data_IF_805568683861
#
_entry.id   IF_805568683861
#
_cell.length_a   1.000
_cell.length_b   1.000
_cell.length_c   1.000
_cell.angle_alpha   90.00
_cell.angle_beta   90.00
_cell.angle_gamma   90.00
#
_symmetry.space_group_name_H-M   'P 1'
#
loop_
_entity.id
_entity.type
_entity.pdbx_description
1 polymer ?
#
# COMPACT_ATOMS: atom_id res chain seq x y z
N UNK A 1 20.62 45.29 -62.40
CA UNK A 1 20.59 44.03 -62.03
C UNK A 1 20.27 43.85 -60.52
N UNK A 2 19.21 43.29 -60.83
CA UNK A 2 18.98 42.99 -59.07
C UNK A 2 19.16 42.12 -58.11
N UNK A 3 19.37 41.41 -57.94
CA UNK A 3 19.67 39.93 -57.24
C UNK A 3 18.37 39.73 -56.13
N UNK A 4 17.51 39.16 -56.45
CA UNK A 4 16.32 38.65 -55.56
C UNK A 4 17.25 38.22 -55.18
N UNK A 5 17.64 37.59 -53.56
CA UNK A 5 17.56 36.77 -53.15
C UNK A 5 16.56 36.94 -52.11
N UNK A 6 15.51 35.83 -52.69
CA UNK A 6 14.48 35.79 -51.61
C UNK A 6 14.76 34.78 -51.28
N UNK A 7 15.21 34.89 -49.41
CA UNK A 7 15.63 34.06 -48.64
C UNK A 7 14.24 33.69 -48.39
N UNK A 8 14.36 32.37 -48.57
CA UNK A 8 12.96 31.71 -48.45
C UNK A 8 13.11 31.43 -47.15
N UNK A 9 12.90 32.16 -46.53
CA UNK A 9 12.62 31.68 -44.94
C UNK A 9 11.91 31.19 -44.37
N UNK A 10 12.20 30.31 -44.44
CA UNK A 10 11.68 28.48 -44.27
C UNK A 10 11.63 28.47 -42.67
N UNK A 11 10.94 28.87 -42.33
CA UNK A 11 10.26 28.84 -40.55
C UNK A 11 10.16 27.08 -40.99
N UNK A 12 11.09 26.58 -40.70
CA UNK A 12 10.76 25.15 -40.05
C UNK A 12 10.39 25.55 -38.61
N UNK A 13 8.82 25.89 -38.41
CA UNK A 13 8.27 25.75 -37.45
C UNK A 13 8.59 23.99 -37.09
N UNK A 14 9.94 23.73 -36.32
CA UNK A 14 10.04 22.79 -35.61
C UNK A 14 8.85 23.06 -34.65
N UNK A 15 8.02 22.79 -34.49
CA UNK A 15 6.93 21.78 -33.83
C UNK A 15 7.33 21.07 -32.73
N UNK A 16 8.10 21.30 -31.90
CA UNK A 16 9.01 20.78 -30.98
C UNK A 16 7.47 19.75 -30.09
N UNK A 17 7.28 18.79 -30.66
CA UNK A 17 5.54 18.28 -30.17
C UNK A 17 6.78 17.93 -28.77
N UNK A 18 6.61 18.92 -27.65
CA UNK A 18 6.84 18.54 -26.61
C UNK A 18 5.24 17.54 -26.42
N UNK A 19 5.92 16.38 -26.73
CA UNK A 19 5.14 15.27 -25.98
C UNK A 19 5.30 15.34 -24.29
N UNK A 20 3.77 16.11 -23.50
CA UNK A 20 4.15 16.02 -22.55
C UNK A 20 4.45 14.68 -21.84
N UNK A 21 5.66 14.92 -21.41
CA UNK A 21 6.22 13.62 -20.74
C UNK A 21 5.33 13.14 -19.46
N UNK A 22 3.66 12.61 -20.24
CA UNK A 22 2.76 12.14 -18.84
C UNK A 22 2.95 10.73 -18.68
N UNK A 23 4.02 10.24 -18.86
CA UNK A 23 4.63 8.63 -18.72
C UNK A 23 5.27 9.05 -16.90
N UNK A 24 5.90 10.17 -16.61
CA UNK A 24 6.49 10.62 -15.49
C UNK A 24 5.29 11.38 -14.39
N UNK A 25 4.30 12.01 -14.91
CA UNK A 25 3.20 12.17 -14.57
C UNK A 25 2.43 11.07 -13.78
N UNK A 26 2.67 10.27 -14.18
CA UNK A 26 1.60 8.68 -13.69
C UNK A 26 1.72 9.14 -11.97
N UNK A 27 0.73 9.69 -11.40
CA UNK A 27 0.56 9.45 -9.67
C UNK A 27 -0.16 7.93 -9.93
N UNK A 28 0.28 7.01 -9.42
CA UNK A 28 0.16 5.72 -9.22
C UNK A 28 -1.40 6.51 -8.29
N UNK A 29 -2.26 5.91 -8.85
CA UNK A 29 -3.43 6.19 -7.97
C UNK A 29 -3.38 4.98 -7.14
N UNK A 30 -3.57 5.41 -5.35
CA UNK A 30 -3.62 4.65 -4.75
C UNK A 30 -4.45 3.01 -5.08
N UNK A 31 -3.93 2.26 -5.32
CA UNK A 31 -4.60 0.56 -5.42
C UNK A 31 -5.59 0.55 -4.72
N UNK A 32 -7.18 0.13 -5.19
CA UNK A 32 -8.39 0.04 -4.20
C UNK A 32 -7.94 -0.99 -3.95
N UNK A 33 -7.88 -1.02 -2.08
CA UNK A 33 -7.60 -2.08 -0.99
C UNK A 33 -9.20 -2.76 -0.82
N UNK A 34 -9.24 -3.97 -1.31
CA UNK A 34 -10.66 -4.64 -1.26
C UNK A 34 -10.89 -4.46 0.48
N UNK A 35 -12.24 -4.42 0.57
CA UNK A 35 -12.70 -4.52 1.64
C UNK A 35 -12.87 -6.25 2.08
N UNK A 36 -12.69 -6.65 3.54
CA UNK A 36 -13.52 -7.72 3.75
C UNK A 36 -14.10 -7.77 5.42
N UNK A 37 -15.25 -7.78 5.39
CA UNK A 37 -16.16 -8.11 7.15
C UNK A 37 -15.34 -8.74 7.83
N UNK A 38 -15.50 -8.63 9.31
CA UNK A 38 -14.87 -8.73 10.30
C UNK A 38 -15.10 -10.47 10.26
N UNK A 39 -16.08 -10.56 9.90
CA UNK A 39 -17.72 -12.12 9.59
C UNK A 39 -16.85 -12.71 8.93
N UNK A 40 -16.02 -12.65 7.79
CA UNK A 40 -15.64 -13.08 6.88
C UNK A 40 -14.08 -13.69 7.13
N UNK A 41 -13.53 -13.00 8.38
CA UNK A 41 -11.93 -13.39 8.36
C UNK A 41 -12.09 -14.85 8.94
N UNK A 42 -10.53 -15.12 9.13
CA UNK A 42 -10.65 -16.51 9.82
C UNK A 42 -11.09 -16.60 11.30
N UNK A 43 -11.12 -17.26 11.63
CA UNK A 43 -11.35 -17.09 13.31
C UNK A 43 -9.83 -16.35 13.91
N UNK A 44 -8.75 -17.17 13.67
CA UNK A 44 -7.45 -16.83 13.91
C UNK A 44 -7.05 -15.46 13.91
N UNK A 45 -7.84 -14.72 13.50
CA UNK A 45 -7.36 -13.39 12.70
C UNK A 45 -8.71 -12.40 13.60
N UNK A 46 -9.50 -12.88 13.73
CA UNK A 46 -10.78 -12.53 14.54
C UNK A 46 -10.11 -12.19 15.66
N UNK A 47 -9.37 -13.33 16.48
CA UNK A 47 -8.85 -13.01 17.87
C UNK A 47 -7.79 -12.07 18.00
N UNK A 48 -6.96 -12.36 16.67
CA UNK A 48 -5.66 -11.51 16.94
C UNK A 48 -6.12 -9.50 17.10
N UNK A 49 -7.30 -9.70 16.20
CA UNK A 49 -8.17 -8.60 16.15
C UNK A 49 -8.62 -7.68 17.84
N UNK A 50 -9.25 -9.10 18.83
CA UNK A 50 -9.76 -9.09 19.79
C UNK A 50 -8.37 -8.04 20.54
N UNK A 51 -7.44 -8.99 20.31
CA UNK A 51 -6.07 -8.95 20.98
C UNK A 51 -5.92 -7.18 21.05
N UNK A 52 -5.99 -6.76 19.70
CA UNK A 52 -5.32 -5.18 19.25
C UNK A 52 -6.32 -4.52 20.29
N UNK A 53 -7.87 -4.89 19.96
CA UNK A 53 -8.26 -4.00 20.92
C UNK A 53 -8.32 -3.79 22.38
N UNK A 54 -7.74 -4.65 22.97
CA UNK A 54 -8.00 -4.99 24.13
C UNK A 54 -6.15 -4.19 24.98
N UNK A 55 -4.86 -3.93 24.01
CA UNK A 55 -3.44 -3.60 23.98
C UNK A 55 -2.62 -4.89 24.52
N UNK A 56 -3.67 -6.17 23.78
CA UNK A 56 -2.62 -7.39 24.61
C UNK A 56 -3.00 -8.59 25.84
N UNK A 57 -2.30 -9.06 26.02
CA UNK A 57 -1.31 -9.47 25.57
C UNK A 57 -0.86 -10.33 24.38
N UNK A 58 0.04 -9.86 23.90
CA UNK A 58 0.08 -10.68 22.63
C UNK A 58 1.08 -11.94 22.89
N UNK A 59 0.88 -12.91 21.81
CA UNK A 59 1.31 -14.38 21.88
C UNK A 59 2.70 -14.18 21.24
N UNK A 60 3.44 -13.41 20.17
CA UNK A 60 4.59 -13.30 19.40
C UNK A 60 4.99 -12.40 20.13
N UNK A 61 6.48 -12.37 20.25
CA UNK A 61 7.34 -11.27 20.56
C UNK A 61 7.54 -10.15 19.58
N UNK A 62 7.16 -10.23 18.34
CA UNK A 62 7.25 -9.51 17.09
C UNK A 62 5.95 -8.46 16.82
N UNK A 63 4.58 -8.91 17.50
CA UNK A 63 3.24 -8.58 17.99
C UNK A 63 3.67 -7.12 18.26
N UNK A 64 3.46 -5.95 17.21
CA UNK A 64 3.17 -4.36 18.06
C UNK A 64 4.34 -3.74 17.23
N UNK A 65 5.25 -3.72 16.53
CA UNK A 65 6.55 -4.10 16.48
C UNK A 65 5.86 -2.84 14.96
N UNK A 66 6.64 -2.02 14.46
CA UNK A 66 6.33 -0.90 13.37
C UNK A 66 6.44 -1.76 12.29
N UNK A 67 5.87 -1.75 11.39
CA UNK A 67 5.58 -2.34 10.08
C UNK A 67 5.92 -0.81 9.04
N UNK A 68 6.56 -0.71 8.10
CA UNK A 68 6.97 0.07 7.63
C UNK A 68 6.54 0.37 6.41
N UNK A 69 5.39 -1.09 5.89
CA UNK A 69 4.49 -0.11 4.63
C UNK A 69 6.19 0.05 3.68
N UNK A 70 7.19 -0.05 3.08
CA UNK A 70 8.12 -0.06 2.23
C UNK A 70 7.53 -0.05 0.73
N UNK A 71 6.88 -1.61 0.51
CA UNK A 71 5.94 -1.09 -0.95
C UNK A 71 4.72 -0.56 -1.30
N UNK A 72 4.33 0.42 -0.30
CA UNK A 72 3.39 1.30 -0.46
C UNK A 72 1.89 0.56 -0.82
N UNK A 73 2.10 -0.97 -0.43
CA UNK A 73 0.68 -0.73 -0.78
C UNK A 73 -0.86 -0.54 0.43
N UNK A 74 -0.15 -0.07 1.71
CA UNK A 74 -1.00 0.69 2.08
C UNK A 74 -1.02 2.09 1.93
N UNK A 75 -2.08 3.23 2.59
CA UNK A 75 -1.83 4.36 2.44
C UNK A 75 -0.76 4.50 2.84
N UNK A 76 0.10 6.04 2.25
CA UNK A 76 1.10 6.32 2.81
C UNK A 76 0.96 7.41 4.19
N UNK A 77 2.13 6.88 5.15
CA UNK A 77 1.76 7.40 6.67
C UNK A 77 2.93 7.45 7.43
N UNK A 78 3.15 8.30 8.05
CA UNK A 78 4.51 8.58 8.70
C UNK A 78 4.21 7.32 8.96
N UNK A 79 6.20 7.41 9.50
CA UNK A 79 6.49 5.76 9.81
C UNK A 79 6.33 5.76 11.83
N UNK A 80 6.11 4.58 11.95
CA UNK A 80 5.25 4.29 13.20
C UNK A 80 3.79 4.32 12.97
N UNK A 81 3.20 4.87 12.10
CA UNK A 81 1.38 5.14 12.12
C UNK A 81 1.28 3.39 12.16
N UNK A 82 1.94 2.15 11.21
CA UNK A 82 1.21 1.24 11.07
C UNK A 82 1.79 0.27 12.13
N UNK A 83 1.33 -0.70 12.71
CA UNK A 83 1.78 -2.05 13.72
C UNK A 83 1.91 -3.04 12.91
N UNK A 84 2.23 -4.10 12.95
CA UNK A 84 1.91 -5.60 12.83
C UNK A 84 1.78 -6.72 13.75
N UNK A 85 1.10 -7.14 13.58
CA UNK A 85 -0.34 -8.64 14.40
C UNK A 85 0.63 -9.80 13.51
N UNK A 86 0.69 -11.30 14.58
CA UNK A 86 0.60 -12.42 13.77
C UNK A 86 -0.65 -12.88 14.17
N UNK A 87 -1.29 -13.19 13.09
CA UNK A 87 -2.58 -14.33 12.94
C UNK A 87 -2.19 -15.31 12.94
N UNK A 88 -1.82 -16.29 13.82
CA UNK A 88 -1.50 -17.93 13.95
C UNK A 88 -2.23 -18.48 12.76
N UNK A 89 -1.13 -19.29 12.04
CA UNK A 89 -1.87 -20.53 11.48
C UNK A 89 -1.86 -21.97 11.88
N UNK A 90 -2.87 -22.33 12.01
CA UNK A 90 -3.07 -24.11 12.73
C UNK A 90 -2.30 -24.91 11.86
N UNK A 91 -1.45 -25.50 12.62
CA UNK A 91 -0.50 -26.69 12.48
C UNK A 91 0.62 -25.97 11.75
N UNK A 92 0.79 -24.95 11.88
CA UNK A 92 2.14 -24.45 11.18
C UNK A 92 3.32 -24.23 12.17
N UNK A 93 4.44 -24.96 11.60
CA UNK A 93 5.35 -25.04 12.95
C UNK A 93 6.40 -23.93 13.19
N UNK A 94 5.84 -22.37 12.69
CA UNK A 94 6.39 -21.11 12.85
C UNK A 94 5.36 -20.28 12.87
N UNK A 95 5.63 -19.01 12.88
CA UNK A 95 4.73 -18.01 12.51
C UNK A 95 3.28 -17.46 11.12
N UNK A 96 3.95 -18.83 10.27
CA UNK A 96 3.42 -18.16 9.33
C UNK A 96 3.47 -17.05 8.50
N UNK A 97 2.47 -16.77 7.41
CA UNK A 97 2.31 -15.55 6.81
C UNK A 97 0.99 -14.79 6.80
N UNK A 98 0.83 -15.00 8.12
CA UNK A 98 -1.18 -14.37 7.96
C UNK A 98 -0.44 -12.73 9.25
N UNK A 99 -1.18 -11.82 8.97
CA UNK A 99 -0.63 -10.73 9.79
C UNK A 99 -2.11 -9.63 9.88
N UNK A 100 -2.14 -9.06 10.67
CA UNK A 100 -3.44 -7.80 11.02
C UNK A 100 -2.10 -6.68 11.02
N UNK A 101 -2.32 -5.72 10.10
CA UNK A 101 -1.72 -4.21 10.49
C UNK A 101 -2.82 -3.12 11.25
N UNK A 102 -2.20 -3.07 11.84
CA UNK A 102 -3.49 -1.78 12.40
C UNK A 102 -2.44 -0.45 12.19
N UNK A 103 -3.24 0.76 11.62
CA UNK A 103 -2.79 2.07 11.55
C UNK A 103 -3.84 2.89 12.40
N UNK A 104 -3.42 4.34 12.75
CA UNK A 104 -4.00 5.10 13.54
C UNK A 104 -4.77 4.44 14.84
N UNK A 105 -3.92 4.15 15.47
CA UNK A 105 -4.38 3.68 17.03
C UNK A 105 -5.24 2.59 16.83
N UNK A 106 -5.11 2.01 15.83
CA UNK A 106 -6.40 0.63 15.99
C UNK A 106 -7.36 0.84 15.01
N UNK A 107 -7.63 2.25 14.69
CA UNK A 107 -9.05 2.72 13.82
C UNK A 107 -9.01 2.28 12.48
N UNK A 108 -7.36 1.81 12.16
CA UNK A 108 -7.22 0.78 10.70
C UNK A 108 -7.52 -0.22 10.81
N UNK A 109 -7.76 -0.99 10.14
CA UNK A 109 -7.32 -2.86 9.99
C UNK A 109 -7.17 -3.40 8.46
N UNK A 110 -6.06 -3.43 8.63
CA UNK A 110 -5.98 -4.85 7.42
C UNK A 110 -5.56 -6.17 7.54
N UNK A 111 -5.75 -7.07 6.31
CA UNK A 111 -5.49 -8.32 6.52
C UNK A 111 -4.88 -8.87 5.73
N UNK A 112 -3.66 -9.61 6.08
CA UNK A 112 -2.63 -10.07 5.07
C UNK A 112 -2.50 -11.62 4.62
N UNK A 113 -2.65 -12.48 4.08
CA UNK A 113 -2.76 -14.16 4.48
C UNK A 113 -1.25 -14.32 3.50
N UNK A 114 -0.28 -13.45 2.82
CA UNK A 114 0.30 -13.96 1.95
C UNK A 114 1.61 -13.36 2.03
N UNK A 115 1.84 -12.75 3.72
CA UNK A 115 3.03 -12.26 3.98
C UNK A 115 3.20 -10.81 3.43
N UNK A 116 2.39 -10.13 3.33
CA UNK A 116 2.26 -8.26 2.58
C UNK A 116 2.48 -8.36 1.26
N UNK A 117 2.04 -9.40 0.59
CA UNK A 117 1.96 -9.14 -0.91
C UNK A 117 0.74 -8.38 -0.81
N UNK A 118 -0.34 -8.96 -0.55
CA UNK A 118 -1.39 -8.14 -0.66
C UNK A 118 -2.73 -7.66 0.53
N UNK A 119 -3.47 -7.06 0.73
CA UNK A 119 -3.80 -6.44 1.59
C UNK A 119 -5.22 -6.53 1.75
N UNK A 120 -6.82 -6.70 2.33
CA UNK A 120 -7.89 -6.32 2.33
C UNK A 120 -8.01 -5.39 3.59
N UNK A 121 -8.80 -4.61 3.60
CA UNK A 121 -8.90 -3.87 4.61
C UNK A 121 -10.32 -4.44 5.40
N UNK A 122 -9.91 -4.47 6.41
CA UNK A 122 -11.30 -4.86 7.36
C UNK A 122 -12.43 -4.02 7.85
N UNK A 123 -13.60 -4.27 7.97
CA UNK A 123 -14.59 -3.68 7.95
C UNK A 123 -15.37 -4.15 8.70
N UNK A 124 -15.55 -3.47 9.89
CA UNK A 124 -16.41 -3.66 11.20
C UNK A 124 -17.80 -3.49 11.24
#
# INVERSE_FOLDING_TARGET
>A
MALRFKGVLRFFLLAALLLPLAAGARQDAPAVIPGIAIAALPAEARQTIDLIKRGGPYPYQRDGVVFGNYERLLPVRQRGYYREFTVPTPGAANRGARRIIAGGNGGELYYTADHYRSFQRVRE
#
